data_IF_527422492651
#
_entry.id   IF_527422492651
#
_cell.length_a   1.000
_cell.length_b   1.000
_cell.length_c   1.000
_cell.angle_alpha   90.00
_cell.angle_beta   90.00
_cell.angle_gamma   90.00
#
_symmetry.space_group_name_H-M   'P 1'
#
loop_
_entity.id
_entity.type
_entity.pdbx_description
1 polymer ?
#
# COMPACT_ATOMS: atom_id res chain seq x y z
N UNK A 1 34.63 4.08 13.00
CA UNK A 1 33.71 3.25 12.96
C UNK A 1 32.06 3.58 13.78
N UNK A 2 31.82 4.41 12.58
CA UNK A 2 30.41 5.05 13.43
C UNK A 2 29.43 4.77 13.92
N UNK A 3 29.15 3.03 12.79
CA UNK A 3 27.90 2.35 13.03
C UNK A 3 27.73 1.37 14.30
N UNK A 4 28.60 1.41 15.31
CA UNK A 4 28.75 0.49 16.23
C UNK A 4 29.04 1.68 17.60
N UNK A 5 29.22 2.79 17.46
CA UNK A 5 29.57 3.99 18.61
C UNK A 5 28.31 4.60 18.93
N UNK A 6 27.89 4.85 17.42
CA UNK A 6 26.74 6.14 17.23
C UNK A 6 25.54 5.33 17.15
N UNK A 7 24.98 4.00 17.87
CA UNK A 7 23.53 3.09 17.33
C UNK A 7 22.77 4.35 16.61
N UNK A 8 22.36 5.33 17.30
CA UNK A 8 21.44 6.05 17.11
C UNK A 8 20.90 7.29 16.29
N UNK A 9 22.52 7.81 16.48
CA UNK A 9 22.46 8.31 14.88
C UNK A 9 21.89 8.66 13.99
N UNK A 10 22.01 9.67 12.48
CA UNK A 10 21.98 9.48 11.34
C UNK A 10 22.66 8.77 10.31
N UNK A 11 23.89 7.85 10.94
CA UNK A 11 24.85 6.95 9.72
C UNK A 11 24.67 5.88 11.01
N UNK A 12 24.53 5.76 11.95
CA UNK A 12 24.48 4.71 13.25
C UNK A 12 23.83 2.99 12.48
N UNK A 13 24.14 2.23 13.49
CA UNK A 13 23.78 0.82 13.27
C UNK A 13 22.33 0.80 13.60
N UNK A 14 21.86 1.60 13.93
CA UNK A 14 20.34 1.50 13.89
C UNK A 14 19.19 2.02 12.74
N UNK A 15 20.34 3.02 12.14
CA UNK A 15 19.82 3.36 10.84
C UNK A 15 19.66 2.46 10.08
N UNK A 16 21.18 2.11 9.73
CA UNK A 16 21.04 0.68 9.01
C UNK A 16 20.19 -0.05 8.80
N UNK A 17 19.97 -0.84 9.94
CA UNK A 17 18.88 -1.80 10.31
C UNK A 17 17.51 -1.54 9.98
N UNK A 18 17.48 -0.60 10.33
CA UNK A 18 15.67 0.81 10.15
C UNK A 18 15.70 0.23 8.22
N UNK A 19 16.44 0.74 7.53
CA UNK A 19 16.45 0.88 6.04
C UNK A 19 16.54 -0.08 5.77
N UNK A 20 17.36 -1.78 6.11
CA UNK A 20 17.29 -2.65 5.62
C UNK A 20 15.87 -3.49 5.65
N UNK A 21 15.27 -2.94 7.30
CA UNK A 21 13.68 -3.87 7.66
C UNK A 21 12.66 -3.09 6.71
N UNK A 22 12.87 -2.29 6.05
CA UNK A 22 12.03 -0.95 5.44
C UNK A 22 12.00 -1.52 4.14
N UNK A 23 13.25 -1.83 3.51
CA UNK A 23 13.76 -2.42 2.08
C UNK A 23 12.95 -3.69 2.06
N UNK A 24 13.26 -4.88 2.89
CA UNK A 24 13.10 -5.91 2.96
C UNK A 24 11.49 -6.15 2.81
N UNK A 25 10.67 -5.81 4.06
CA UNK A 25 9.32 -5.66 4.22
C UNK A 25 8.64 -4.84 3.15
N UNK A 26 9.00 -3.58 2.43
CA UNK A 26 8.38 -2.73 1.28
C UNK A 26 8.83 -4.32 0.19
N UNK A 27 9.30 -4.68 0.04
CA UNK A 27 9.52 -5.66 -1.27
C UNK A 27 8.63 -6.60 -1.05
N UNK A 28 8.73 -7.42 0.02
CA UNK A 28 7.25 -8.68 0.57
C UNK A 28 6.23 -7.82 0.57
N UNK A 29 5.95 -6.63 0.75
CA UNK A 29 4.62 -6.57 0.82
C UNK A 29 3.79 -5.81 -0.84
N UNK A 30 4.74 -4.94 -1.93
CA UNK A 30 4.37 -4.68 -2.63
C UNK A 30 4.23 -6.08 -3.72
N UNK A 31 5.32 -6.93 -3.45
CA UNK A 31 5.41 -8.02 -4.28
C UNK A 31 4.02 -9.04 -4.11
N UNK A 32 4.06 -8.48 -3.05
CA UNK A 32 2.41 -9.53 -2.89
C UNK A 32 1.21 -8.51 -3.26
N UNK A 33 1.38 -7.70 -3.00
CA UNK A 33 0.17 -6.78 -3.35
C UNK A 33 0.10 -6.95 -4.68
N UNK A 34 1.00 -7.11 -5.60
CA UNK A 34 1.30 -7.11 -7.42
C UNK A 34 0.92 -8.63 -7.42
N UNK A 35 1.45 -9.52 -7.00
CA UNK A 35 0.69 -10.84 -6.96
C UNK A 35 -0.80 -11.31 -6.70
N UNK A 36 -1.23 -10.78 -5.58
CA UNK A 36 -2.87 -10.49 -5.67
C UNK A 36 -3.53 -9.97 -6.89
N UNK A 37 -2.78 -8.40 -7.25
CA UNK A 37 -3.47 -7.85 -7.97
C UNK A 37 -2.92 -8.43 -9.79
N UNK A 38 -2.31 -8.85 -10.06
CA UNK A 38 -1.77 -9.16 -11.35
C UNK A 38 -2.26 -10.36 -11.68
N UNK A 39 -1.40 -11.77 -10.68
CA UNK A 39 -1.72 -12.75 -11.13
C UNK A 39 -3.04 -13.40 -10.50
N UNK A 40 -3.33 -13.44 -8.98
CA UNK A 40 -4.08 -14.63 -7.96
C UNK A 40 -5.64 -13.71 -8.88
N UNK A 41 -5.79 -13.02 -8.80
CA UNK A 41 -7.36 -12.37 -9.31
C UNK A 41 -7.44 -13.17 -10.85
N UNK A 42 -6.65 -13.20 -11.62
CA UNK A 42 -6.64 -13.44 -12.81
C UNK A 42 -7.00 -15.59 -12.97
N UNK A 43 -5.93 -15.82 -12.41
CA UNK A 43 -5.78 -17.69 -12.20
C UNK A 43 -7.06 -17.65 -11.57
N UNK A 44 -7.48 -17.80 -10.70
CA UNK A 44 -9.27 -17.97 -9.73
C UNK A 44 -10.17 -17.56 -10.16
N UNK A 45 -10.14 -16.70 -11.39
CA UNK A 45 -10.99 -17.23 -12.90
C UNK A 45 -11.58 -18.08 -13.25
N UNK A 46 -10.30 -18.88 -13.87
CA UNK A 46 -9.76 -19.88 -14.48
C UNK A 46 -10.20 -21.32 -13.85
N UNK A 47 -10.22 -21.17 -12.28
CA UNK A 47 -9.98 -22.08 -11.70
C UNK A 47 -11.56 -23.08 -11.68
N UNK A 48 -11.70 -24.50 -11.31
CA UNK A 48 -12.98 -25.05 -10.75
C UNK A 48 -13.09 -24.52 -9.33
N UNK A 49 -14.28 -24.44 -8.28
CA UNK A 49 -14.87 -23.96 -7.28
C UNK A 49 -14.01 -24.53 -6.12
N UNK A 50 -13.84 -26.46 -6.31
CA UNK A 50 -12.79 -26.85 -5.58
C UNK A 50 -11.31 -26.93 -5.93
N UNK A 51 -10.85 -26.50 -6.80
CA UNK A 51 -9.67 -26.14 -7.02
C UNK A 51 -8.99 -24.91 -6.20
N UNK A 52 -10.05 -23.86 -6.27
CA UNK A 52 -9.66 -22.27 -5.93
C UNK A 52 -10.15 -22.31 -4.46
N UNK A 53 -11.12 -23.47 -3.89
CA UNK A 53 -10.98 -23.26 -2.65
C UNK A 53 -9.90 -23.79 -1.79
N UNK A 54 -9.74 -24.81 -2.15
CA UNK A 54 -8.49 -25.33 -2.00
C UNK A 54 -6.81 -24.40 -1.93
N UNK A 55 -6.99 -23.63 -3.22
CA UNK A 55 -5.77 -22.61 -3.44
C UNK A 55 -6.04 -21.47 -2.37
N UNK A 56 -7.12 -20.94 -2.26
CA UNK A 56 -7.51 -20.19 -0.84
C UNK A 56 -7.28 -20.51 0.49
N UNK A 57 -7.38 -21.87 0.89
CA UNK A 57 -6.87 -22.62 2.48
C UNK A 57 -5.65 -22.58 2.37
N UNK A 58 -4.62 -23.00 1.23
CA UNK A 58 -3.12 -23.06 1.39
C UNK A 58 -2.43 -22.62 1.09
N UNK A 59 -2.46 -21.43 -0.51
CA UNK A 59 -1.87 -20.51 -1.06
C UNK A 59 -2.35 -18.89 -0.50
N UNK A 60 -3.93 -18.56 -0.68
CA UNK A 60 -3.79 -17.34 -0.15
C UNK A 60 -3.97 -16.95 1.21
N UNK A 61 -4.37 -17.53 1.96
CA UNK A 61 -4.05 -17.53 3.58
C UNK A 61 -2.75 -17.29 3.94
N UNK A 62 -1.81 -18.15 3.57
CA UNK A 62 -0.57 -17.73 4.57
C UNK A 62 -0.21 -16.26 3.66
N UNK A 63 -0.20 -16.06 2.12
CA UNK A 63 0.00 -15.19 1.25
C UNK A 63 -0.52 -13.88 2.16
N UNK A 64 -1.44 -14.05 2.46
CA UNK A 64 -2.39 -12.75 3.54
C UNK A 64 -1.57 -12.32 5.01
N UNK A 65 -1.05 -13.15 5.50
CA UNK A 65 -0.69 -13.33 6.76
C UNK A 65 0.76 -12.53 6.11
N UNK A 66 2.05 -13.05 5.80
CA UNK A 66 2.96 -12.22 4.96
C UNK A 66 3.02 -11.00 4.36
N UNK A 67 1.61 -10.77 3.90
CA UNK A 67 1.65 -9.38 3.23
C UNK A 67 0.89 -8.24 4.56
N UNK A 68 0.18 -8.65 5.25
CA UNK A 68 -0.25 -7.79 6.48
C UNK A 68 1.21 -7.57 7.40
N UNK A 69 2.05 -8.26 7.80
CA UNK A 69 3.30 -8.69 8.24
C UNK A 69 4.49 -7.53 7.66
N UNK A 70 4.51 -7.71 6.27
CA UNK A 70 5.19 -7.56 5.92
C UNK A 70 5.15 -5.57 5.46
N UNK A 71 3.84 -5.24 5.66
CA UNK A 71 2.96 -3.68 5.29
C UNK A 71 3.68 -3.18 6.71
N UNK A 72 3.44 -3.80 7.86
CA UNK A 72 3.74 -3.05 9.67
C UNK A 72 5.14 -3.52 9.79
N UNK A 73 6.02 -4.10 9.06
CA UNK A 73 7.11 -3.83 8.93
C UNK A 73 7.64 -2.72 8.49
N UNK A 74 7.14 -2.53 7.34
CA UNK A 74 7.79 -1.43 6.49
C UNK A 74 7.12 0.10 7.07
N UNK A 75 5.84 0.11 7.90
CA UNK A 75 5.34 1.09 8.12
C UNK A 75 6.30 1.63 9.61
N UNK A 76 6.44 0.26 10.45
CA UNK A 76 6.67 0.49 11.36
C UNK A 76 8.55 1.07 11.59
N UNK A 77 9.69 0.60 10.05
CA UNK A 77 10.69 0.44 10.33
C UNK A 77 10.89 2.05 9.39
N UNK A 78 9.89 2.28 9.19
CA UNK A 78 9.46 3.97 7.80
C UNK A 78 9.53 4.94 9.13
N UNK A 79 8.72 4.84 9.94
CA UNK A 79 8.79 5.66 11.14
C UNK A 79 9.74 5.82 12.05
N UNK A 80 10.57 4.57 12.30
CA UNK A 80 11.82 4.34 13.35
C UNK A 80 13.04 5.37 12.53
N UNK A 81 12.95 5.30 10.97
CA UNK A 81 13.78 6.11 10.09
C UNK A 81 13.84 7.34 10.26
N UNK A 82 12.61 7.86 9.88
CA UNK A 82 11.93 9.28 9.97
C UNK A 82 12.29 9.69 11.37
N UNK A 83 11.53 9.21 13.15
CA UNK A 83 12.27 9.93 13.94
C UNK A 83 13.88 9.92 14.51
N UNK A 84 14.43 8.64 13.65
CA UNK A 84 16.16 8.85 14.24
C UNK A 84 16.75 9.42 12.82
N UNK A 85 16.06 10.17 11.76
CA UNK A 85 16.82 11.32 11.09
C UNK A 85 17.11 12.67 11.82
N UNK A 86 15.97 13.29 13.08
CA UNK A 86 15.63 14.17 13.20
C UNK A 86 14.67 15.07 12.54
N UNK A 87 14.54 15.11 11.37
CA UNK A 87 13.79 15.45 9.83
C UNK A 87 12.13 15.57 10.56
N UNK A 88 11.69 14.66 11.47
CA UNK A 88 10.11 15.18 12.06
C UNK A 88 10.09 16.79 12.22
N UNK A 89 11.09 17.37 13.30
CA UNK A 89 11.63 18.83 13.72
C UNK A 89 11.59 19.40 12.88
N UNK A 90 12.34 18.94 11.89
CA UNK A 90 12.51 20.04 10.58
C UNK A 90 11.79 20.66 9.74
N UNK A 91 11.52 22.09 9.89
CA UNK A 91 10.46 22.60 9.13
C UNK A 91 11.14 23.03 7.77
N UNK A 92 12.18 23.06 8.05
CA UNK A 92 12.74 23.31 6.54
C UNK A 92 12.76 22.01 5.61
N UNK A 93 13.70 21.08 5.99
CA UNK A 93 13.38 19.89 5.51
C UNK A 93 12.23 19.15 4.70
N UNK A 94 10.99 19.68 5.78
CA UNK A 94 9.55 19.42 4.77
C UNK A 94 9.32 20.25 3.90
N UNK A 95 9.98 21.20 3.42
CA UNK A 95 9.91 22.81 2.44
C UNK A 95 10.50 22.09 1.07
N UNK A 96 11.43 21.10 1.59
CA UNK A 96 12.30 20.69 0.40
C UNK A 96 11.75 19.87 -0.83
N UNK A 97 12.63 19.92 -2.00
CA UNK A 97 11.63 19.21 -2.63
C UNK A 97 12.13 17.27 -2.29
N UNK A 98 12.85 17.04 -1.92
CA UNK A 98 12.93 15.73 -0.62
C UNK A 98 12.24 15.63 0.45
N UNK A 99 11.88 16.59 0.95
CA UNK A 99 11.06 16.04 2.17
C UNK A 99 9.65 16.06 1.90
N UNK A 100 9.26 16.62 0.49
CA UNK A 100 8.05 16.59 0.11
C UNK A 100 7.75 15.21 -0.48
N UNK A 101 9.07 14.81 -0.91
CA UNK A 101 8.70 13.26 -1.70
C UNK A 101 8.37 11.99 -0.53
N UNK A 102 9.23 12.39 0.76
CA UNK A 102 9.31 11.58 1.62
C UNK A 102 8.01 11.80 2.53
N UNK A 103 6.87 12.99 2.37
CA UNK A 103 6.18 13.44 3.06
C UNK A 103 4.58 12.47 2.09
N UNK A 104 4.79 12.71 0.61
CA UNK A 104 3.55 11.89 -0.01
C UNK A 104 4.14 10.09 0.30
N UNK A 105 5.60 10.15 0.46
CA UNK A 105 5.57 8.51 0.63
C UNK A 105 4.93 8.02 1.98
N UNK A 106 4.95 8.95 2.97
CA UNK A 106 4.48 8.51 4.04
C UNK A 106 3.07 8.66 4.32
N UNK A 107 2.19 9.78 3.50
CA UNK A 107 0.92 9.07 3.41
C UNK A 107 0.12 8.33 2.55
N UNK A 108 0.80 8.21 1.89
CA UNK A 108 0.59 6.49 0.31
C UNK A 108 0.88 5.36 1.46
N UNK A 109 2.01 5.16 1.99
CA UNK A 109 2.11 4.13 2.53
C UNK A 109 1.60 3.98 4.06
N UNK A 110 1.25 4.78 4.23
CA UNK A 110 0.48 5.18 5.53
C UNK A 110 -0.72 4.21 5.61
N UNK A 111 -1.84 5.22 4.27
CA UNK A 111 -2.84 4.62 3.88
C UNK A 111 -3.28 3.35 2.95
N UNK A 112 -2.27 2.88 2.57
CA UNK A 112 -2.21 1.94 2.66
C UNK A 112 -1.93 0.51 3.37
N UNK A 113 -1.51 0.90 4.54
CA UNK A 113 -1.12 -0.33 5.24
C UNK A 113 -2.30 -0.23 6.75
N UNK A 114 -2.83 0.75 6.46
CA UNK A 114 -4.24 1.29 7.05
C UNK A 114 -5.31 0.33 6.46
N UNK A 115 -4.85 0.06 5.25
CA UNK A 115 -6.23 -0.38 3.83
C UNK A 115 -5.95 -1.98 4.34
N UNK A 116 -4.67 -2.88 4.54
CA UNK A 116 -4.59 -3.38 4.40
C UNK A 116 -4.71 -3.75 6.13
N UNK A 117 -5.00 -3.77 6.93
CA UNK A 117 -5.03 -4.23 8.13
C UNK A 117 -6.65 -3.98 8.49
N UNK A 118 -7.38 -3.22 8.36
CA UNK A 118 -8.46 -2.23 8.64
C UNK A 118 -9.84 -2.47 7.32
N UNK A 119 -9.47 -2.91 6.19
CA UNK A 119 -9.96 -2.99 5.04
C UNK A 119 -10.17 -4.18 4.42
N UNK A 120 -8.84 -4.59 3.79
CA UNK A 120 -8.22 -5.84 2.88
C UNK A 120 -8.68 -7.37 4.24
N UNK A 121 -7.75 -6.89 4.92
CA UNK A 121 -7.79 -8.39 6.08
C UNK A 121 -8.92 -8.64 6.44
N UNK A 122 -9.84 -7.81 7.15
CA UNK A 122 -11.44 -9.02 7.67
C UNK A 122 -12.44 -8.95 6.67
N UNK A 123 -12.29 -8.27 5.47
CA UNK A 123 -13.26 -8.18 4.33
C UNK A 123 -12.65 -9.67 3.61
N UNK A 124 -11.26 -10.08 3.63
CA UNK A 124 -10.86 -11.39 3.41
C UNK A 124 -11.04 -12.45 3.71
N UNK A 125 -11.40 -12.08 5.30
CA UNK A 125 -11.42 -13.58 6.18
C UNK A 125 -13.25 -13.44 5.91
N UNK A 126 -13.88 -12.65 5.38
CA UNK A 126 -15.31 -12.95 5.24
C UNK A 126 -15.52 -14.17 3.75
N UNK A 127 -14.81 -13.33 2.94
CA UNK A 127 -14.87 -13.85 1.69
C UNK A 127 -14.34 -15.43 1.06
N UNK A 128 -12.93 -15.04 1.66
CA UNK A 128 -12.38 -16.69 1.84
C UNK A 128 -13.08 -17.72 2.62
N UNK A 129 -13.54 -17.23 3.69
CA UNK A 129 -14.57 -18.52 5.08
C UNK A 129 -15.09 -18.74 4.49
N UNK A 130 -16.29 -17.98 3.41
CA UNK A 130 -17.38 -18.25 2.78
C UNK A 130 -17.08 -19.40 1.48
N UNK A 131 -15.86 -19.07 0.90
CA UNK A 131 -15.57 -20.23 -0.20
C UNK A 131 -15.37 -21.26 0.24
N UNK A 132 -14.33 -21.45 1.62
CA UNK A 132 -13.80 -22.21 2.42
C UNK A 132 -15.67 -23.28 2.44
N UNK A 133 -16.20 -22.87 3.34
CA UNK A 133 -17.65 -23.19 3.22
C UNK A 133 -17.95 -24.08 2.78
N UNK A 134 -18.52 -23.47 1.38
CA UNK A 134 -19.25 -23.88 -0.10
C UNK A 134 -17.94 -25.10 -0.43
N UNK A 135 -17.17 -24.99 -0.31
CA UNK A 135 -16.03 -26.13 -0.62
C UNK A 135 -16.13 -27.30 0.04
N UNK A 136 -16.89 -27.26 1.23
CA UNK A 136 -16.63 -28.21 2.44
C UNK A 136 -18.19 -29.09 2.22
N UNK A 137 -18.87 -28.18 1.19
CA UNK A 137 -20.53 -28.64 1.55
C UNK A 137 -21.32 -27.78 2.41
N UNK A 138 -20.87 -26.52 2.44
CA UNK A 138 -21.90 -25.74 3.82
C UNK A 138 -22.52 -24.58 2.56
N UNK A 139 -23.10 -23.86 3.47
CA UNK A 139 -24.26 -22.97 2.01
C UNK A 139 -22.70 -21.47 2.66
N UNK A 140 -22.82 -20.60 1.34
CA UNK A 140 -22.21 -19.28 0.98
C UNK A 140 -22.78 -18.29 1.97
N UNK A 141 -21.75 -17.74 2.67
CA UNK A 141 -22.42 -16.29 3.15
C UNK A 141 -22.70 -15.57 2.20
N UNK A 142 -24.23 -14.70 2.70
CA UNK A 142 -24.51 -13.31 1.35
C UNK A 142 -23.72 -12.53 1.71
N UNK A 143 -23.06 -12.10 2.68
CA UNK A 143 -21.86 -11.05 2.79
C UNK A 143 -20.59 -10.96 1.91
N UNK A 144 -20.46 -12.70 1.59
CA UNK A 144 -19.07 -12.89 1.04
C UNK A 144 -18.79 -12.22 -0.57
N UNK A 145 -19.77 -12.04 -1.53
CA UNK A 145 -19.62 -11.31 -2.46
C UNK A 145 -18.73 -9.38 -1.89
N UNK A 146 -19.92 -8.89 -1.31
CA UNK A 146 -20.17 -7.43 -0.89
C UNK A 146 -18.60 -7.58 -0.19
N UNK A 147 -18.14 -8.42 0.44
CA UNK A 147 -16.66 -8.01 0.99
C UNK A 147 -15.49 -8.44 0.26
N UNK A 148 -15.33 -9.08 -0.52
CA UNK A 148 -14.94 -9.82 -1.76
C UNK A 148 -14.86 -8.43 -2.65
N UNK A 149 -15.46 -7.68 -2.93
CA UNK A 149 -15.80 -6.42 -3.65
C UNK A 149 -14.83 -5.16 -3.14
N UNK A 150 -15.06 -5.04 -1.25
CA UNK A 150 -14.34 -4.17 -0.52
C UNK A 150 -12.77 -4.49 -0.53
N UNK A 151 -12.46 -5.76 -0.50
CA UNK A 151 -11.03 -6.26 -0.71
C UNK A 151 -10.16 -5.93 -1.79
N UNK A 152 -11.38 -6.23 -2.77
CA UNK A 152 -10.65 -6.06 -4.12
C UNK A 152 -10.01 -4.93 -3.91
N UNK A 153 -11.16 -3.90 -4.30
CA UNK A 153 -11.40 -1.94 -4.82
C UNK A 153 -10.30 -1.71 -3.49
N UNK A 154 -10.01 -2.34 -2.31
CA UNK A 154 -8.87 -1.28 -1.41
C UNK A 154 -7.21 -1.68 -1.42
N UNK A 155 -7.46 -3.48 -2.08
CA UNK A 155 -6.40 -3.96 -2.93
C UNK A 155 -5.99 -2.93 -4.25
N UNK A 156 -6.55 -2.63 -5.25
CA UNK A 156 -6.50 -1.77 -6.46
C UNK A 156 -5.94 -0.53 -6.35
N UNK A 157 -6.68 0.15 -5.38
CA UNK A 157 -5.97 1.39 -4.68
C UNK A 157 -4.65 1.62 -4.20
N UNK A 158 -4.73 0.50 -3.19
CA UNK A 158 -3.29 0.49 -3.18
C UNK A 158 -2.26 0.24 -3.94
N UNK A 159 -2.56 -0.49 -4.93
CA UNK A 159 -1.70 -0.70 -6.18
C UNK A 159 -1.29 0.55 -7.20
N UNK A 160 -2.68 1.43 -7.00
CA UNK A 160 -2.48 2.74 -7.96
C UNK A 160 -1.68 3.38 -6.91
N UNK A 161 -1.89 3.55 -5.46
CA UNK A 161 -1.08 4.11 -4.59
C UNK A 161 0.50 3.96 -4.48
N UNK A 162 0.93 2.88 -5.15
CA UNK A 162 2.51 2.13 -4.81
C UNK A 162 3.07 2.52 -5.77
N UNK A 163 2.75 2.89 -6.95
CA UNK A 163 2.99 3.42 -8.27
C UNK A 163 3.80 3.93 -7.73
N UNK A 164 3.31 5.64 -7.62
CA UNK A 164 4.33 6.87 -7.36
C UNK A 164 4.70 6.77 -5.95
N UNK A 165 4.28 6.21 -4.34
CA UNK A 165 4.99 5.59 -3.89
C UNK A 165 6.74 5.13 -3.57
N UNK A 166 6.47 4.18 -4.49
CA UNK A 166 7.63 3.70 -5.15
C UNK A 166 8.82 5.07 -5.65
N UNK A 167 8.48 5.84 -6.70
CA UNK A 167 8.98 6.64 -6.90
C UNK A 167 9.46 7.48 -6.17
N UNK A 168 8.26 8.79 -5.21
CA UNK A 168 8.44 9.27 -4.17
C UNK A 168 10.13 9.08 -2.81
N UNK A 169 10.10 7.62 -2.76
CA UNK A 169 10.99 6.89 -1.97
C UNK A 169 11.94 6.98 -2.45
N UNK A 170 12.47 6.49 -4.19
CA UNK A 170 13.55 6.31 -4.49
C UNK A 170 14.06 8.18 -4.73
N UNK A 171 13.00 9.31 -5.13
CA UNK A 171 13.28 10.16 -4.79
C UNK A 171 14.48 11.25 -4.49
N UNK A 172 14.70 11.09 -3.39
CA UNK A 172 15.29 11.96 -2.13
C UNK A 172 16.70 11.31 -2.77
N UNK A 173 17.18 10.18 -3.19
CA UNK A 173 18.17 10.23 -3.08
C UNK A 173 18.91 9.58 -4.76
N UNK A 174 18.54 9.82 -5.68
CA UNK A 174 18.74 10.31 -7.11
C UNK A 174 18.08 11.49 -7.60
N UNK A 175 17.48 11.90 -7.33
CA UNK A 175 16.85 13.18 -8.43
C UNK A 175 16.88 14.06 -7.78
N UNK A 176 16.47 14.45 -5.95
CA UNK A 176 16.27 15.35 -5.13
C UNK A 176 17.37 16.34 -5.17
N UNK A 177 18.71 16.11 -5.14
CA UNK A 177 19.41 17.15 -5.13
C UNK A 177 19.45 18.10 -6.75
N UNK A 178 19.25 17.41 -8.07
CA UNK A 178 19.19 18.06 -9.40
C UNK A 178 17.78 19.27 -9.61
N UNK A 179 16.71 19.14 -8.39
CA UNK A 179 16.01 20.14 -8.24
C UNK A 179 15.96 21.27 -7.55
N UNK A 180 15.49 22.61 -7.65
CA UNK A 180 15.17 23.41 -6.77
C UNK A 180 14.86 23.24 -5.85
N UNK A 181 14.32 23.71 -4.66
CA UNK A 181 12.95 23.88 -3.44
C UNK A 181 12.33 24.72 -4.44
N UNK A 182 11.16 24.39 -4.24
CA UNK A 182 9.55 24.98 -4.40
C UNK A 182 9.47 25.88 -3.55
N UNK A 183 8.63 27.14 -4.68
CA UNK A 183 8.12 28.39 -3.48
C UNK A 183 7.17 28.12 -2.77
N UNK A 184 6.61 28.89 -2.06
CA UNK A 184 5.63 28.73 -1.16
C UNK A 184 4.55 28.30 -2.26
N UNK A 185 3.95 29.10 -3.02
CA UNK A 185 2.97 29.24 -3.99
C UNK A 185 2.86 27.80 -4.86
N UNK A 186 4.22 27.37 -5.13
CA UNK A 186 4.42 26.36 -5.88
C UNK A 186 4.06 24.87 -4.99
N UNK A 187 4.57 25.14 -3.62
CA UNK A 187 4.48 24.01 -2.53
C UNK A 187 3.20 23.84 -2.28
N UNK A 188 2.11 24.88 -1.86
CA UNK A 188 0.65 24.66 -1.65
C UNK A 188 0.52 23.85 -3.05
N UNK A 189 0.05 24.46 -4.31
CA UNK A 189 -0.38 24.06 -5.51
C UNK A 189 -0.39 22.29 -5.16
N UNK A 190 0.69 22.01 -5.65
CA UNK A 190 1.39 20.40 -5.50
C UNK A 190 0.67 19.54 -4.48
N UNK A 191 0.56 19.80 -3.01
CA UNK A 191 -0.25 19.66 -2.08
C UNK A 191 -1.45 19.48 -1.95
N UNK A 192 -2.10 20.20 -2.84
CA UNK A 192 -3.80 20.53 -2.55
C UNK A 192 -3.70 19.46 -4.10
N UNK A 193 -3.11 19.37 -5.18
CA UNK A 193 -3.29 18.67 -6.30
C UNK A 193 -3.53 17.30 -5.91
N UNK A 194 -1.73 17.09 -4.88
CA UNK A 194 -1.90 15.18 -4.26
C UNK A 194 -3.06 14.81 -3.56
N UNK A 195 -3.32 15.67 -2.96
CA UNK A 195 -4.78 15.30 -1.59
C UNK A 195 -5.50 15.06 -2.31
N UNK A 196 -6.09 16.14 -3.26
CA UNK A 196 -7.26 16.21 -3.80
C UNK A 196 -7.31 14.59 -4.56
N UNK A 197 -6.28 14.33 -5.87
CA UNK A 197 -6.48 13.14 -6.20
C UNK A 197 -6.41 11.86 -5.06
N UNK A 198 -5.35 11.99 -4.42
CA UNK A 198 -5.51 10.75 -3.10
C UNK A 198 -6.41 11.17 -1.95
N UNK A 199 -7.62 11.47 -1.94
CA UNK A 199 -8.66 11.78 -1.13
C UNK A 199 -9.51 11.11 -2.06
N UNK A 200 -9.94 11.57 -3.74
CA UNK A 200 -10.81 11.69 -4.15
C UNK A 200 -10.53 9.41 -4.29
N UNK A 201 -9.58 9.22 -4.71
CA UNK A 201 -9.91 7.70 -5.20
C UNK A 201 -9.62 6.77 -3.94
N UNK A 202 -8.85 7.27 -2.61
CA UNK A 202 -9.33 6.66 -1.35
C UNK A 202 -10.49 6.13 -0.41
N UNK A 203 -11.33 7.85 -1.14
CA UNK A 203 -13.24 7.79 -0.53
C UNK A 203 -13.35 6.58 -1.73
N UNK A 204 -12.96 6.67 -3.10
CA UNK A 204 -13.70 6.18 -4.16
C UNK A 204 -13.73 4.31 -3.69
N UNK A 205 -12.49 4.37 -3.65
CA UNK A 205 -12.21 2.71 -3.09
C UNK A 205 -12.78 2.33 -1.95
N UNK A 206 -13.16 3.14 -1.01
CA UNK A 206 -14.17 2.80 0.19
C UNK A 206 -15.21 2.40 -0.14
N UNK A 207 -15.83 2.92 -1.03
CA UNK A 207 -16.90 2.94 -1.43
C UNK A 207 -17.61 4.20 -0.89
N UNK A 208 -17.42 5.30 -0.45
CA UNK A 208 -17.56 6.46 -0.02
C UNK A 208 -17.83 7.22 -0.69
N UNK A 209 -17.85 7.71 -1.72
CA UNK A 209 -18.21 8.16 -2.91
C UNK A 209 -18.95 7.36 -4.14
N UNK A 210 -20.02 7.54 -3.80
CA UNK A 210 -21.50 6.84 -5.28
C UNK A 210 -21.30 5.44 -4.91
N UNK A 211 -20.56 4.93 -3.74
CA UNK A 211 -20.61 3.12 -4.04
C UNK A 211 -19.52 2.63 -4.22
N UNK A 212 -19.28 1.07 -4.64
CA UNK A 212 -18.12 0.61 -5.24
C UNK A 212 -18.09 0.82 -7.11
N UNK A 213 -19.09 0.58 -7.33
CA UNK A 213 -19.33 0.79 -8.55
C UNK A 213 -19.47 1.55 -9.46
N UNK A 214 -18.93 3.07 -8.98
CA UNK A 214 -18.89 4.91 -9.23
C UNK A 214 -18.43 4.60 -10.58
N UNK A 215 -17.92 5.98 -11.36
CA UNK A 215 -16.99 6.15 -12.84
C UNK A 215 -15.97 5.94 -12.35
N UNK A 216 -15.37 6.59 -11.18
CA UNK A 216 -14.08 6.53 -10.69
C UNK A 216 -13.92 4.94 -10.96
N UNK A 217 -14.11 4.05 -9.95
CA UNK A 217 -13.60 3.13 -9.77
C UNK A 217 -14.05 2.02 -11.01
N UNK A 218 -14.44 2.30 -11.75
CA UNK A 218 -15.52 1.77 -13.31
C UNK A 218 -13.99 2.32 -14.02
N UNK A 219 -13.84 3.28 -14.03
CA UNK A 219 -12.55 3.69 -14.97
C UNK A 219 -11.30 3.02 -14.43
N UNK A 220 -10.60 3.45 -13.41
CA UNK A 220 -9.73 2.82 -12.70
C UNK A 220 -9.22 1.70 -12.04
N UNK A 221 -10.33 1.30 -11.30
CA UNK A 221 -10.29 0.03 -10.07
C UNK A 221 -10.85 -1.29 -10.58
N UNK A 222 -11.21 -1.42 -11.45
CA UNK A 222 -12.06 -2.72 -12.46
C UNK A 222 -11.20 -3.57 -12.74
N UNK A 223 -10.20 -2.95 -13.70
CA UNK A 223 -9.50 -3.76 -14.27
C UNK A 223 -7.94 -3.85 -13.45
N UNK A 224 -6.96 -4.31 -13.55
CA UNK A 224 -5.65 -4.40 -12.86
C UNK A 224 -4.75 -3.52 -14.14
N UNK A 225 -4.88 -3.75 -15.08
CA UNK A 225 -4.30 -2.50 -16.41
C UNK A 225 -4.71 -1.61 -16.66
N UNK A 226 -6.28 -0.92 -16.23
CA UNK A 226 -6.19 0.63 -15.78
C UNK A 226 -6.11 0.93 -14.66
N UNK A 227 -5.73 0.01 -13.63
CA UNK A 227 -4.84 0.64 -12.54
C UNK A 227 -3.20 1.23 -13.10
N UNK A 228 -2.58 -0.25 -13.23
CA UNK A 228 -1.23 0.35 -13.93
C UNK A 228 -1.62 1.85 -14.59
N UNK A 229 -2.03 1.84 -15.96
CA UNK A 229 -2.62 2.78 -16.65
C UNK A 229 -2.39 4.80 -16.18
N UNK A 230 -3.73 4.32 -14.81
CA UNK A 230 -3.39 5.54 -14.32
C UNK A 230 -3.34 5.74 -12.51
N UNK A 231 -2.05 4.78 -12.40
CA UNK A 231 -1.25 5.05 -11.31
C UNK A 231 0.01 5.40 -11.57
#
# INVERSE_FOLDING_TARGET
>A
MELFSDWMGGSGGGQAIGRYAHYLGGITWIGLLYFFNFIQGSAFGEMSDGARGEALRKITWRTLWWFRWAAMLTWVSGIWILFHQEVLDSGDYWKSASGMGIAFGVVLGTTMAANVWMVIWPAQQVAIGSSVAVSEGGEADPEAPAAAKRAARASRVNTLFSIPLIFFMMWPSHFGANFGNPDSGARLTIWIVFLVIWLVMEVSALGKFGGYDNAINKMVLDKHQSTIVYG
#
